data_IF_276715896707
#
_entry.id   IF_276715896707
#
_cell.length_a   1.000
_cell.length_b   1.000
_cell.length_c   1.000
_cell.angle_alpha   90.00
_cell.angle_beta   90.00
_cell.angle_gamma   90.00
#
_symmetry.space_group_name_H-M   'P 1'
#
loop_
_entity.id
_entity.type
_entity.pdbx_description
1 polymer ?
#
# COMPACT_ATOMS: atom_id res chain seq x y z
N UNK A 1 -75.18 7.16 64.27
CA UNK A 1 -75.14 6.06 63.14
C UNK A 1 -74.04 6.14 62.32
N UNK A 2 -73.19 5.20 62.24
CA UNK A 2 -71.62 5.03 61.52
C UNK A 2 -72.00 5.27 59.57
N UNK A 3 -70.76 5.65 59.00
CA UNK A 3 -70.79 5.68 57.64
C UNK A 3 -69.51 5.97 57.33
N UNK A 4 -68.38 4.99 57.24
CA UNK A 4 -67.66 5.27 56.52
C UNK A 4 -67.23 5.52 55.38
N UNK A 5 -65.69 5.84 54.27
CA UNK A 5 -65.21 5.47 54.04
C UNK A 5 -64.27 6.10 52.69
N UNK A 6 -62.92 6.06 52.65
CA UNK A 6 -62.15 6.63 51.67
C UNK A 6 -62.06 5.94 50.95
N UNK A 7 -61.04 6.46 50.22
CA UNK A 7 -61.06 6.90 48.85
C UNK A 7 -59.85 5.84 47.65
N UNK A 8 -59.90 6.82 46.06
CA UNK A 8 -58.91 7.06 45.55
C UNK A 8 -58.41 6.22 44.26
N UNK A 9 -58.39 6.98 43.37
CA UNK A 9 -57.04 6.89 42.20
C UNK A 9 -57.39 5.83 41.02
N UNK A 10 -57.85 6.74 39.64
CA UNK A 10 -57.59 5.76 38.79
C UNK A 10 -56.24 5.97 37.69
N UNK A 11 -55.29 5.29 37.81
CA UNK A 11 -54.02 5.47 36.59
C UNK A 11 -53.93 5.43 35.24
N UNK A 12 -53.33 6.43 35.13
CA UNK A 12 -53.17 7.24 33.49
C UNK A 12 -52.40 6.12 33.12
N UNK A 13 -52.27 5.08 32.09
CA UNK A 13 -51.49 4.47 31.40
C UNK A 13 -50.30 4.84 30.20
N UNK A 14 -49.32 5.41 30.11
CA UNK A 14 -48.49 6.07 28.80
C UNK A 14 -48.42 4.33 28.54
N UNK A 15 -48.30 4.79 27.07
CA UNK A 15 -47.75 4.08 25.75
C UNK A 15 -46.50 4.39 25.64
N UNK A 16 -44.96 4.00 25.70
CA UNK A 16 -43.95 3.98 24.84
C UNK A 16 -44.31 3.16 24.19
N UNK A 17 -44.05 4.06 23.16
CA UNK A 17 -43.46 3.08 21.83
C UNK A 17 -41.95 3.19 21.47
N UNK A 18 -41.59 2.09 21.74
CA UNK A 18 -39.82 1.64 21.27
C UNK A 18 -39.54 1.49 20.09
N UNK A 19 -38.73 2.77 19.57
CA UNK A 19 -38.09 2.79 18.17
C UNK A 19 -37.11 1.82 17.98
N UNK A 20 -36.92 0.82 17.60
CA UNK A 20 -36.09 0.01 17.80
C UNK A 20 -35.12 0.72 16.03
N UNK A 21 -33.78 1.17 16.63
CA UNK A 21 -32.83 1.54 15.43
C UNK A 21 -32.39 0.19 15.15
N UNK A 22 -32.38 -0.34 14.05
CA UNK A 22 -31.69 -1.65 13.64
C UNK A 22 -30.39 -0.54 13.10
N UNK A 23 -29.01 -0.89 13.64
CA UNK A 23 -27.92 -0.71 13.35
C UNK A 23 -27.56 -1.36 12.72
N UNK A 24 -27.64 -1.31 10.90
CA UNK A 24 -26.70 -1.98 9.71
C UNK A 24 -25.54 -1.85 9.94
N UNK A 25 -24.81 -2.97 10.27
CA UNK A 25 -23.17 -3.11 9.99
C UNK A 25 -22.99 -2.91 9.43
N UNK A 26 -21.81 -2.22 8.56
CA UNK A 26 -21.66 -2.23 7.13
C UNK A 26 -20.55 -3.62 7.11
N UNK A 27 -21.21 -4.65 6.14
CA UNK A 27 -20.23 -5.48 5.80
C UNK A 27 -18.80 -4.91 5.12
N UNK A 28 -18.25 -5.98 5.45
CA UNK A 28 -16.86 -5.74 5.00
C UNK A 28 -16.66 -6.25 3.57
N UNK A 29 -16.84 -4.98 3.36
CA UNK A 29 -16.81 -5.01 1.58
C UNK A 29 -15.49 -5.06 0.51
N UNK A 30 -15.64 -5.43 0.00
CA UNK A 30 -14.09 -5.74 -1.40
C UNK A 30 -13.59 -4.29 -1.69
N UNK A 31 -12.69 -4.33 -1.96
CA UNK A 31 -12.14 -2.75 -2.56
C UNK A 31 -12.03 -3.36 -4.14
N UNK A 32 -13.15 -2.57 -4.78
CA UNK A 32 -13.34 -3.07 -6.08
C UNK A 32 -12.89 -1.43 -6.83
N UNK A 33 -12.43 0.03 -6.33
CA UNK A 33 -12.47 0.34 -6.80
C UNK A 33 -10.71 1.22 -6.30
N UNK A 34 -9.90 2.01 -6.93
CA UNK A 34 -8.46 3.38 -6.41
C UNK A 34 -9.23 3.51 -5.12
N UNK A 35 -8.48 3.33 -3.76
CA UNK A 35 -8.37 3.74 -2.53
C UNK A 35 -7.06 4.36 -1.91
N UNK A 36 -7.21 4.79 -0.80
CA UNK A 36 -6.20 5.14 -0.03
C UNK A 36 -5.62 4.10 1.30
N UNK A 37 -4.79 3.59 1.08
CA UNK A 37 -4.45 2.80 2.73
C UNK A 37 -4.76 3.13 3.75
N UNK A 38 -4.75 4.40 4.35
CA UNK A 38 -4.42 5.06 4.90
C UNK A 38 -3.10 4.51 5.82
N UNK A 39 -3.20 3.40 6.68
CA UNK A 39 -1.81 3.07 7.05
C UNK A 39 -1.75 1.85 6.61
N UNK A 40 -0.32 1.35 5.96
CA UNK A 40 0.10 -0.28 5.93
C UNK A 40 0.19 -0.94 6.94
N UNK A 41 -0.67 -1.76 7.08
CA UNK A 41 -0.51 -2.86 8.07
C UNK A 41 0.05 -4.15 7.88
N UNK A 42 0.03 -5.62 8.39
CA UNK A 42 0.56 -6.63 8.52
C UNK A 42 -0.94 -7.82 9.08
N UNK A 43 -0.90 -8.43 7.81
CA UNK A 43 -1.88 -9.65 8.14
C UNK A 43 -1.29 -10.80 8.08
N UNK A 44 -1.79 -11.81 9.17
CA UNK A 44 -1.19 -13.50 8.95
C UNK A 44 -2.17 -13.74 7.80
N UNK A 45 -1.50 -14.84 6.78
CA UNK A 45 -1.95 -15.67 5.96
C UNK A 45 -1.34 -16.79 6.05
N UNK A 46 -2.03 -18.23 5.75
CA UNK A 46 -1.06 -19.28 5.33
C UNK A 46 0.38 -19.21 5.06
N UNK A 47 0.65 -18.70 4.37
CA UNK A 47 1.66 -18.03 3.38
C UNK A 47 2.57 -17.11 3.91
N UNK A 48 2.64 -16.58 5.10
CA UNK A 48 3.08 -15.43 6.11
C UNK A 48 2.47 -14.77 6.26
N UNK A 49 3.72 -13.38 6.67
CA UNK A 49 2.61 -12.27 7.02
C UNK A 49 2.92 -11.30 5.74
N UNK A 50 2.52 -10.66 5.52
CA UNK A 50 1.59 -9.81 4.31
C UNK A 50 1.30 -8.44 4.27
N UNK A 51 0.91 -7.61 3.77
CA UNK A 51 0.70 -6.16 3.91
C UNK A 51 -1.03 -5.79 3.49
N UNK A 52 -1.35 -5.17 4.34
CA UNK A 52 -2.74 -4.78 4.35
C UNK A 52 -2.75 -3.57 4.56
N UNK A 53 -4.10 -3.29 4.00
CA UNK A 53 -4.31 -1.16 4.64
C UNK A 53 -5.37 -0.93 6.33
N UNK A 54 -5.18 -0.14 6.59
CA UNK A 54 -5.88 0.33 7.99
C UNK A 54 -6.56 -1.14 8.44
N UNK A 55 -7.67 -1.29 7.09
CA UNK A 55 -9.23 -2.19 7.50
C UNK A 55 -8.28 -3.59 7.26
N UNK A 56 -7.58 -4.47 6.91
CA UNK A 56 -7.28 -5.52 6.76
C UNK A 56 -7.16 -6.34 5.56
N UNK A 57 -7.58 -5.39 4.42
CA UNK A 57 -7.53 -5.39 3.11
C UNK A 57 -6.54 -5.71 2.38
N UNK A 58 -6.16 -7.31 1.65
CA UNK A 58 -4.67 -7.65 1.53
C UNK A 58 -4.00 -6.38 0.22
N UNK A 59 -2.63 -6.26 0.45
CA UNK A 59 -2.00 -5.80 -0.63
C UNK A 59 -1.51 -6.18 -1.58
N UNK A 60 -0.80 -6.46 -2.74
CA UNK A 60 -0.29 -6.94 -3.88
C UNK A 60 0.74 -6.00 -4.73
N UNK A 61 1.78 -7.02 -5.37
CA UNK A 61 2.68 -6.33 -6.55
C UNK A 61 1.85 -7.07 -7.94
N UNK A 62 2.67 -6.55 -8.94
CA UNK A 62 2.28 -7.54 -10.07
C UNK A 62 3.83 -7.37 -10.53
N UNK A 63 3.78 -9.15 -11.25
CA UNK A 63 5.44 -9.21 -11.48
C UNK A 63 5.16 -8.99 -13.11
N UNK A 64 4.45 -8.33 -13.77
CA UNK A 64 4.76 -8.11 -15.05
C UNK A 64 5.18 -6.29 -15.30
N UNK A 65 4.79 -5.56 -14.04
CA UNK A 65 5.21 -3.91 -13.62
C UNK A 65 6.70 -4.46 -13.80
N UNK A 66 7.29 -2.92 -14.18
CA UNK A 66 9.27 -2.67 -13.72
C UNK A 66 8.87 -1.60 -12.53
N UNK A 67 10.02 -1.53 -11.92
CA UNK A 67 10.14 -1.21 -10.72
C UNK A 67 9.95 0.43 -11.05
N UNK A 68 9.14 0.69 -9.95
CA UNK A 68 8.35 2.13 -10.25
C UNK A 68 7.30 2.58 -10.87
N UNK A 69 7.06 1.49 -11.67
CA UNK A 69 6.00 1.95 -13.38
C UNK A 69 4.50 1.03 -12.92
N UNK A 70 4.00 1.40 -13.23
CA UNK A 70 2.38 0.57 -12.89
C UNK A 70 2.26 0.28 -14.57
N UNK A 71 2.19 -0.82 -15.00
CA UNK A 71 1.75 -1.19 -16.16
C UNK A 71 -0.38 -1.67 -16.18
N UNK A 72 -0.72 -1.98 -15.14
CA UNK A 72 -2.12 -2.28 -15.22
C UNK A 72 -3.31 -1.22 -14.88
N UNK A 73 -3.36 -1.60 -16.15
CA UNK A 73 -4.65 -0.35 -17.05
C UNK A 73 -5.96 -0.98 -17.32
N UNK A 74 -7.09 -0.20 -17.84
CA UNK A 74 -8.30 -1.17 -18.47
C UNK A 74 -8.67 -1.92 -17.35
N UNK A 75 -9.30 -2.87 -18.17
CA UNK A 75 -9.82 -4.19 -17.43
C UNK A 75 -8.67 -4.73 -16.35
N UNK A 76 -7.66 -4.78 -16.35
CA UNK A 76 -6.67 -4.92 -15.62
C UNK A 76 -6.99 -3.98 -14.28
N UNK A 77 -7.11 -2.83 -14.26
CA UNK A 77 -7.57 -1.68 -12.87
C UNK A 77 -8.50 -2.30 -12.63
N UNK A 78 -9.68 -2.63 -13.29
CA UNK A 78 -10.78 -3.31 -13.31
C UNK A 78 -11.26 -4.48 -12.37
N UNK A 79 -10.40 -5.09 -12.35
CA UNK A 79 -9.85 -6.38 -11.61
C UNK A 79 -9.28 -6.29 -10.39
N UNK A 80 -7.77 -5.31 -10.46
CA UNK A 80 -6.64 -4.89 -9.39
C UNK A 80 -6.53 -3.30 -9.36
N UNK A 81 -7.50 -2.53 -8.60
CA UNK A 81 -7.04 -1.12 -8.60
C UNK A 81 -6.33 -1.09 -7.57
N UNK A 82 -5.93 0.31 -7.87
CA UNK A 82 -4.61 1.19 -7.56
C UNK A 82 -4.90 1.41 -6.06
N UNK A 83 -3.82 1.29 -5.05
CA UNK A 83 -3.44 2.15 -3.45
C UNK A 83 -3.06 3.07 -4.28
N UNK A 84 -4.02 3.92 -3.81
CA UNK A 84 -3.49 5.62 -4.23
C UNK A 84 -3.23 6.43 -3.02
N UNK A 85 -2.53 7.68 -3.14
CA UNK A 85 -1.91 8.61 -2.06
C UNK A 85 -0.71 7.44 -1.46
N UNK A 86 -0.82 8.26 -0.15
CA UNK A 86 0.73 8.40 0.53
C UNK A 86 0.10 7.75 1.83
N UNK A 87 0.56 6.39 2.15
CA UNK A 87 -0.02 5.64 3.44
C UNK A 87 1.20 6.25 4.59
N UNK A 88 0.80 6.28 6.01
CA UNK A 88 1.34 5.54 7.49
C UNK A 88 2.14 4.50 7.22
N UNK A 89 2.33 4.08 8.20
CA UNK A 89 3.15 2.64 8.22
C UNK A 89 3.36 2.13 9.83
N UNK A 90 2.57 1.29 10.00
CA UNK A 90 2.53 0.09 11.05
C UNK A 90 3.67 -0.24 11.86
N UNK A 91 4.08 -0.23 12.68
CA UNK A 91 5.25 -1.33 13.71
C UNK A 91 5.16 -2.30 12.62
N UNK A 92 6.44 -2.57 12.22
CA UNK A 92 7.05 -3.98 11.15
C UNK A 92 6.81 -3.80 10.00
N UNK A 93 6.40 -2.72 9.79
CA UNK A 93 6.26 -2.60 7.87
C UNK A 93 7.19 -2.27 8.00
N UNK A 94 8.67 -2.78 7.07
CA UNK A 94 10.02 -2.17 6.88
C UNK A 94 10.38 -1.54 6.00
N UNK A 95 9.25 -1.80 4.69
CA UNK A 95 9.58 -1.00 3.35
C UNK A 95 9.87 0.24 2.95
N UNK A 96 10.77 0.63 2.30
CA UNK A 96 10.41 2.16 1.93
C UNK A 96 8.91 2.67 1.09
N UNK A 97 8.31 3.58 1.11
CA UNK A 97 7.22 4.10 0.35
C UNK A 97 7.33 5.35 -0.25
N UNK A 98 7.04 5.28 -1.60
CA UNK A 98 6.90 6.28 -2.77
C UNK A 98 5.53 6.43 -3.12
N UNK A 99 5.53 7.68 -4.57
CA UNK A 99 4.72 7.36 -5.23
C UNK A 99 5.11 7.86 -6.42
N UNK A 100 4.04 7.19 -7.36
CA UNK A 100 4.42 7.20 -8.61
C UNK A 100 4.31 8.93 -9.39
N UNK A 101 4.84 8.86 -10.39
CA UNK A 101 5.17 10.94 -10.72
C UNK A 101 3.55 11.46 -11.44
N UNK A 102 2.82 10.01 -12.08
CA UNK A 102 1.95 10.40 -12.67
C UNK A 102 0.79 9.89 -11.89
N UNK A 103 -0.31 10.48 -11.81
CA UNK A 103 -1.87 10.22 -11.21
C UNK A 103 -2.14 8.59 -11.27
N UNK A 104 -2.72 7.50 -10.77
CA UNK A 104 -3.20 6.27 -11.18
C UNK A 104 -4.76 6.62 -11.95
N UNK A 105 -4.58 5.59 -12.87
CA UNK A 105 -5.71 5.32 -14.12
C UNK A 105 -7.40 6.18 -13.40
N UNK A 106 -7.80 6.83 -13.76
CA UNK A 106 -8.99 7.24 -13.15
C UNK A 106 -9.46 7.79 -12.01
N UNK A 107 -8.25 8.27 -11.45
CA UNK A 107 -8.03 9.08 -10.18
C UNK A 107 -7.07 10.41 -10.10
N UNK A 108 -7.58 11.11 -9.42
CA UNK A 108 -6.98 12.30 -9.13
C UNK A 108 -5.50 12.44 -7.91
N UNK A 109 -4.90 11.05 -7.72
CA UNK A 109 -4.18 10.58 -6.95
C UNK A 109 -2.96 9.78 -7.32
N UNK A 110 -1.39 9.86 -7.20
CA UNK A 110 -0.74 8.90 -7.49
C UNK A 110 -0.91 7.67 -6.53
N UNK A 111 -0.02 6.47 -7.43
CA UNK A 111 -0.33 5.15 -6.45
C UNK A 111 0.88 5.49 -5.58
N UNK A 112 0.60 4.45 -4.74
CA UNK A 112 1.86 3.73 -3.56
C UNK A 112 2.59 3.01 -4.54
N UNK A 113 3.83 3.24 -4.26
CA UNK A 113 5.30 2.34 -4.41
C UNK A 113 5.13 1.83 -3.31
N UNK A 114 5.62 1.00 -2.72
CA UNK A 114 6.52 0.18 -1.81
C UNK A 114 7.15 -0.71 -1.96
N UNK A 115 8.95 -0.14 -1.55
CA UNK A 115 9.99 -0.48 -2.37
C UNK A 115 10.30 0.19 -3.72
N UNK A 116 10.08 -0.89 -4.36
CA UNK A 116 9.96 -0.48 -5.88
C UNK A 116 9.06 -1.33 -6.64
N UNK A 117 7.56 -2.12 -5.74
CA UNK A 117 6.55 -2.04 -6.82
C UNK A 117 5.21 -1.18 -6.44
N UNK A 118 4.29 -0.93 -7.26
CA UNK A 118 2.87 -0.67 -7.29
C UNK A 118 2.21 -1.24 -6.69
N UNK A 119 1.58 -0.65 -6.24
CA UNK A 119 0.64 -1.61 -4.62
C UNK A 119 -0.80 -1.53 -5.39
N UNK A 120 -1.53 -2.56 -5.24
CA UNK A 120 -2.52 -2.88 -5.75
C UNK A 120 -3.96 -4.17 -4.67
N UNK A 121 -5.01 -3.54 -5.03
CA UNK A 121 -5.75 -4.34 -4.45
C UNK A 121 -6.20 -5.42 -5.32
N UNK A 122 -7.26 -6.23 -5.14
CA UNK A 122 -7.57 -7.56 -5.79
C UNK A 122 -9.58 -7.26 -5.26
N UNK A 123 -10.56 -7.02 -6.18
CA UNK A 123 -11.82 -6.36 -6.45
C UNK A 123 -12.61 -7.57 -5.69
N UNK A 124 -11.73 -8.98 -5.52
CA UNK A 124 -12.87 -9.94 -4.84
C UNK A 124 -12.15 -10.58 -3.24
N UNK A 125 -11.07 -9.59 -2.89
CA UNK A 125 -11.04 -9.95 -1.67
C UNK A 125 -11.98 -9.60 -0.56
N UNK A 126 -11.86 -10.38 0.47
CA UNK A 126 -12.47 -9.31 1.50
C UNK A 126 -11.38 -8.93 2.62
N UNK A 127 -11.63 -8.32 3.49
CA UNK A 127 -10.54 -7.91 5.08
C UNK A 127 -10.05 -9.04 5.52
N UNK A 128 -8.68 -9.53 5.46
CA UNK A 128 -8.17 -10.72 6.14
C UNK A 128 -8.37 -12.15 5.23
N UNK A 129 -9.34 -12.09 4.03
CA UNK A 129 -9.08 -13.03 3.28
C UNK A 129 -8.18 -12.72 1.72
N UNK A 130 -7.15 -12.52 1.30
CA UNK A 130 -6.43 -12.47 0.53
C UNK A 130 -6.65 -13.63 -0.68
N UNK A 131 -7.60 -14.07 -1.56
CA UNK A 131 -8.12 -14.28 -2.47
C UNK A 131 -7.27 -14.80 -3.95
N UNK A 132 -6.61 -13.01 -3.61
CA UNK A 132 -5.86 -12.63 -5.39
C UNK A 132 -4.28 -13.77 -5.34
N UNK A 133 -4.02 -14.13 -4.39
CA UNK A 133 -2.35 -15.08 -4.06
C UNK A 133 -2.29 -16.19 -5.08
N UNK A 134 -3.63 -16.39 -5.85
CA UNK A 134 -3.61 -17.71 -6.92
C UNK A 134 -3.75 -16.82 -8.32
N UNK A 135 -3.73 -16.03 -8.24
CA UNK A 135 -3.78 -15.28 -9.63
C UNK A 135 -2.91 -15.16 -10.72
N UNK A 136 -2.59 -15.39 -11.62
CA UNK A 136 -1.41 -15.34 -12.30
C UNK A 136 -0.59 -14.25 -12.59
N UNK A 137 0.51 -13.80 -12.11
CA UNK A 137 1.25 -12.86 -12.41
C UNK A 137 0.95 -11.54 -11.36
N UNK A 138 0.46 -12.47 -10.37
CA UNK A 138 0.35 -11.53 -8.68
C UNK A 138 0.64 -11.65 -7.62
N UNK A 139 1.48 -10.99 -6.88
CA UNK A 139 1.47 -12.16 -5.48
C UNK A 139 1.30 -11.01 -4.41
N UNK A 140 0.82 -11.27 -3.17
CA UNK A 140 0.95 -10.64 -1.68
C UNK A 140 2.64 -10.12 -1.68
N UNK A 141 2.22 -8.87 -0.90
CA UNK A 141 3.86 -8.41 -0.83
C UNK A 141 3.69 -8.33 0.73
N UNK A 142 5.09 -8.48 1.33
CA UNK A 142 5.55 -8.96 2.46
C UNK A 142 5.82 -7.38 3.14
N UNK A 143 5.95 -7.39 4.44
CA UNK A 143 6.50 -6.50 5.30
C UNK A 143 8.02 -5.91 5.39
N UNK A 144 8.81 -6.69 3.59
CA UNK A 144 10.37 -5.46 3.61
C UNK A 144 9.96 -5.52 1.96
N UNK A 145 8.64 -5.70 1.15
CA UNK A 145 8.48 -5.64 -0.24
C UNK A 145 8.80 -6.47 -0.76
N UNK A 146 9.26 -7.96 -0.31
CA UNK A 146 9.53 -9.01 -1.06
C UNK A 146 7.61 -9.39 -1.64
N UNK A 147 7.84 -10.50 -2.85
CA UNK A 147 6.51 -11.54 -3.01
C UNK A 147 6.54 -12.67 -2.26
N UNK A 148 5.86 -12.49 -1.36
CA UNK A 148 5.33 -13.74 -0.63
C UNK A 148 4.62 -14.86 -1.36
N UNK A 149 5.56 -16.35 -1.31
CA UNK A 149 4.86 -17.28 -2.45
C UNK A 149 4.07 -18.12 -1.63
N UNK A 150 2.87 -18.64 -2.11
CA UNK A 150 2.36 -19.56 -1.97
C UNK A 150 2.85 -20.83 -0.74
N UNK A 151 2.90 -21.61 0.32
CA UNK A 151 3.36 -22.38 0.63
C UNK A 151 4.58 -21.98 1.08
N UNK A 152 4.85 -20.42 1.33
CA UNK A 152 6.34 -20.15 2.03
C UNK A 152 6.29 -20.17 3.76
N UNK A 153 4.89 -20.43 4.29
CA UNK A 153 4.62 -20.43 5.33
C UNK A 153 5.35 -21.76 6.08
N UNK A 154 7.07 -21.69 6.32
CA UNK A 154 7.58 -22.05 7.15
C UNK A 154 7.46 -20.85 8.77
N UNK A 155 6.70 -21.39 9.52
CA UNK A 155 6.06 -20.46 10.34
C UNK A 155 7.70 -20.20 11.51
N UNK A 156 8.22 -19.29 10.79
CA UNK A 156 9.48 -18.48 11.76
C UNK A 156 8.38 -17.86 12.87
N UNK A 157 7.09 -17.90 13.16
CA UNK A 157 6.98 -17.51 14.41
C UNK A 157 8.35 -17.42 15.74
N UNK A 158 8.39 -16.22 15.82
CA UNK A 158 8.96 -15.10 16.75
C UNK A 158 8.33 -15.41 17.90
N UNK A 159 8.35 -16.34 18.52
CA UNK A 159 7.65 -16.75 20.01
C UNK A 159 8.47 -15.49 20.62
N UNK A 160 7.88 -14.39 21.55
CA UNK A 160 8.76 -13.42 22.74
C UNK A 160 8.57 -14.69 23.46
N UNK A 161 10.01 -14.64 24.31
CA UNK A 161 10.58 -15.36 25.76
C UNK A 161 9.76 -16.18 26.25
N UNK A 162 10.77 -17.67 25.84
CA UNK A 162 11.62 -18.28 27.42
C UNK A 162 11.10 -19.79 27.21
N UNK A 163 12.23 -20.74 26.80
CA UNK A 163 12.67 -21.76 27.27
C UNK A 163 14.13 -22.25 27.24
N UNK A 164 14.87 -21.36 28.24
CA UNK A 164 15.91 -21.91 28.42
C UNK A 164 16.52 -23.34 28.40
N UNK A 165 16.79 -24.44 27.64
CA UNK A 165 17.21 -25.62 27.72
C UNK A 165 18.96 -25.83 27.94
N UNK A 166 19.23 -26.09 28.67
CA UNK A 166 20.84 -26.41 29.84
C UNK A 166 21.05 -27.44 28.47
N UNK A 167 22.34 -27.89 28.08
CA UNK A 167 22.77 -28.64 27.96
C UNK A 167 24.72 -28.39 28.66
N UNK A 168 24.63 -29.46 29.98
CA UNK A 168 25.90 -29.77 30.39
C UNK A 168 27.01 -30.47 29.51
N UNK A 169 28.22 -30.25 30.03
CA UNK A 169 29.19 -30.60 29.31
C UNK A 169 29.97 -31.75 28.99
N UNK A 170 30.80 -31.81 28.66
CA UNK A 170 31.52 -32.59 28.38
C UNK A 170 33.06 -31.91 27.45
N UNK A 171 34.25 -31.68 28.36
CA UNK A 171 35.51 -32.26 27.84
C UNK A 171 35.94 -33.17 27.30
N UNK A 172 36.89 -33.91 26.08
CA UNK A 172 37.98 -33.74 26.60
C UNK A 172 39.25 -33.40 26.01
N UNK A 173 40.41 -33.31 26.81
CA UNK A 173 41.65 -33.31 26.55
C UNK A 173 42.40 -34.28 25.54
N UNK A 174 43.06 -33.58 24.43
CA UNK A 174 44.11 -34.36 23.33
C UNK A 174 44.88 -33.81 22.56
N UNK A 175 45.62 -33.29 22.67
CA UNK A 175 46.76 -32.78 22.17
C UNK A 175 47.35 -33.48 20.50
N UNK A 176 47.95 -32.83 19.16
CA UNK A 176 49.21 -32.94 19.17
C UNK A 176 49.24 -32.70 17.71
N UNK A 177 49.96 -31.49 17.06
CA UNK A 177 50.27 -31.42 15.63
C UNK A 177 49.95 -30.61 14.49
N UNK A 178 49.92 -30.07 13.79
CA UNK A 178 51.50 -29.35 14.01
C UNK A 178 51.65 -28.89 12.57
N UNK A 179 51.81 -27.24 12.12
CA UNK A 179 51.74 -26.95 10.48
C UNK A 179 51.33 -24.96 10.69
N UNK A 180 52.32 -24.70 10.21
CA UNK A 180 52.63 -23.32 10.35
C UNK A 180 51.81 -22.58 9.24
N UNK A 181 52.56 -21.35 9.37
CA UNK A 181 51.23 -20.15 8.80
C UNK A 181 51.24 -19.55 7.78
N UNK A 182 50.68 -19.20 6.98
CA UNK A 182 50.43 -18.90 5.85
C UNK A 182 50.27 -17.23 5.89
N UNK A 183 51.24 -16.39 5.75
CA UNK A 183 51.15 -15.11 5.43
C UNK A 183 50.61 -13.93 4.40
N UNK A 184 50.13 -13.15 4.56
CA UNK A 184 49.61 -11.98 4.23
C UNK A 184 50.86 -11.36 3.19
N UNK A 185 51.00 -11.38 2.12
CA UNK A 185 51.49 -10.48 1.29
C UNK A 185 50.51 -9.79 0.24
N UNK A 186 50.23 -8.00 0.86
CA UNK A 186 50.21 -7.25 -0.08
C UNK A 186 51.84 -6.91 -0.82
N UNK A 187 51.42 -6.56 -2.20
CA UNK A 187 52.61 -6.52 -2.63
C UNK A 187 52.08 -5.36 -4.23
N UNK A 188 52.58 -3.90 -4.08
CA UNK A 188 52.24 -3.52 -5.46
C UNK A 188 53.18 -3.90 -6.64
N UNK A 189 52.35 -3.80 -7.88
CA UNK A 189 52.95 -2.78 -8.83
C UNK A 189 52.41 -2.92 -10.01
N UNK A 190 52.28 -1.44 -10.71
CA UNK A 190 52.30 -1.07 -11.82
C UNK A 190 51.46 -1.62 -13.31
N UNK A 191 51.07 -0.03 -13.80
CA UNK A 191 50.90 0.41 -14.96
C UNK A 191 51.90 0.12 -15.95
N UNK A 192 51.61 -0.63 -17.31
CA UNK A 192 51.42 0.93 -18.05
C UNK A 192 51.02 1.01 -19.31
N UNK A 193 51.14 1.99 -19.95
CA UNK A 193 50.34 2.70 -21.47
C UNK A 193 49.20 2.66 -21.99
N UNK A 194 49.18 4.14 -22.58
CA UNK A 194 48.23 4.60 -23.39
C UNK A 194 48.59 3.93 -25.19
N UNK A 195 47.60 4.34 -25.58
CA UNK A 195 47.62 3.64 -27.21
C UNK A 195 46.27 4.52 -27.55
N UNK A 196 46.59 4.79 -28.85
CA UNK A 196 45.70 6.40 -29.01
C UNK A 196 44.33 6.03 -29.94
N UNK A 197 43.23 7.39 -29.68
CA UNK A 197 42.58 8.07 -30.88
C UNK A 197 42.06 7.34 -31.82
N UNK A 198 40.18 7.59 -31.40
CA UNK A 198 39.72 7.60 -32.26
C UNK A 198 38.44 8.82 -32.83
N UNK A 199 38.50 9.85 -32.76
CA UNK A 199 37.69 10.60 -33.53
C UNK A 199 36.68 10.01 -34.28
N UNK A 200 35.36 10.20 -33.59
CA UNK A 200 34.14 9.99 -34.58
C UNK A 200 32.80 10.73 -34.25
N UNK A 201 33.28 11.69 -34.77
CA UNK A 201 32.47 13.22 -35.18
C UNK A 201 31.21 12.32 -35.98
N UNK A 202 29.88 12.55 -35.38
CA UNK A 202 28.52 12.56 -35.75
C UNK A 202 27.96 13.70 -35.75
N UNK A 203 28.09 14.57 -37.06
CA UNK A 203 26.79 15.85 -36.40
C UNK A 203 25.99 15.51 -37.28
N UNK A 204 24.51 16.45 -37.06
CA UNK A 204 23.21 16.62 -37.93
C UNK A 204 22.34 16.13 -37.58
N UNK A 205 21.23 16.42 -36.92
CA UNK A 205 20.41 17.49 -37.76
C UNK A 205 19.72 18.47 -36.40
N UNK A 206 19.60 20.03 -36.66
CA UNK A 206 18.71 21.09 -36.35
C UNK A 206 17.23 20.78 -36.94
N UNK A 207 16.21 20.94 -36.71
CA UNK A 207 15.25 20.84 -37.07
C UNK A 207 14.15 21.95 -36.43
N UNK A 208 14.74 23.10 -37.23
CA UNK A 208 14.02 24.63 -36.98
C UNK A 208 12.64 24.59 -37.43
N UNK A 209 11.61 24.30 -36.15
CA UNK A 209 10.04 24.99 -36.17
C UNK A 209 10.13 25.95 -35.33
N UNK A 210 9.80 26.98 -36.23
CA UNK A 210 9.36 28.40 -35.98
C UNK A 210 8.43 29.05 -34.77
N UNK A 211 7.78 29.51 -34.07
CA UNK A 211 7.41 30.59 -33.47
C UNK A 211 5.91 30.60 -34.00
N UNK A 212 4.80 30.57 -32.76
CA UNK A 212 3.85 30.64 -32.29
C UNK A 212 3.25 31.22 -31.48
N UNK A 213 3.49 32.19 -31.60
CA UNK A 213 3.52 33.57 -30.48
C UNK A 213 1.68 33.84 -30.39
N UNK A 214 0.85 33.14 -29.57
CA UNK A 214 -0.54 33.92 -29.38
C UNK A 214 -0.95 33.84 -28.16
N UNK A 215 -0.55 35.18 -27.78
CA UNK A 215 -1.36 35.80 -26.65
C UNK A 215 -2.77 36.31 -27.14
N UNK A 216 -4.10 35.75 -26.65
CA UNK A 216 -5.14 36.83 -26.15
C UNK A 216 -5.50 35.77 -24.90
N UNK A 217 -5.40 37.59 -24.41
CA UNK A 217 -6.10 37.52 -22.88
C UNK A 217 -7.70 37.62 -22.96
N UNK A 218 -8.67 37.15 -21.85
CA UNK A 218 -9.62 37.69 -21.30
C UNK A 218 -10.76 37.45 -22.08
N UNK A 219 -11.47 36.51 -21.35
CA UNK A 219 -12.92 37.37 -20.65
C UNK A 219 -12.88 36.41 -19.08
N UNK A 220 -13.19 36.98 -18.36
CA UNK A 220 -14.16 36.40 -17.16
C UNK A 220 -15.81 36.59 -17.71
N UNK A 221 -16.46 35.64 -17.98
CA UNK A 221 -17.98 35.92 -17.39
C UNK A 221 -18.72 35.87 -15.97
N UNK A 222 -18.41 37.46 -15.88
CA UNK A 222 -19.03 37.32 -14.16
C UNK A 222 -20.71 37.69 -15.13
N UNK A 223 -21.29 36.46 -14.55
CA UNK A 223 -22.79 36.78 -14.62
C UNK A 223 -23.41 37.65 -13.45
N UNK A 224 -23.17 38.66 -13.98
CA UNK A 224 -23.97 39.50 -12.66
C UNK A 224 -25.32 39.82 -13.19
N UNK A 225 -26.51 39.14 -13.02
CA UNK A 225 -27.80 39.32 -13.19
C UNK A 225 -27.79 40.36 -12.14
N UNK A 226 -27.83 41.60 -12.27
CA UNK A 226 -28.55 42.84 -12.11
C UNK A 226 -29.63 43.13 -12.95
N UNK A 227 -30.58 42.94 -12.61
CA UNK A 227 -31.68 43.64 -13.49
C UNK A 227 -32.06 44.73 -13.46
N UNK A 228 -33.24 45.38 -14.43
CA UNK A 228 -33.66 46.68 -14.10
C UNK A 228 -35.42 46.39 -14.06
N UNK A 229 -35.95 47.11 -12.68
CA UNK A 229 -37.18 47.67 -12.56
C UNK A 229 -36.81 48.73 -13.28
N UNK A 230 -37.83 48.97 -13.98
CA UNK A 230 -39.08 50.10 -14.06
C UNK A 230 -39.98 50.19 -15.17
N UNK A 231 -41.15 50.54 -15.10
CA UNK A 231 -42.27 50.84 -15.96
C UNK A 231 -41.62 52.28 -17.51
N UNK A 232 -42.81 52.59 -17.75
CA UNK A 232 -43.95 53.20 -17.95
C UNK A 232 -45.12 53.18 -18.82
N UNK A 233 -46.13 52.66 -18.20
CA UNK A 233 -47.24 53.08 -18.57
C UNK A 233 -48.44 52.81 -18.07
#
# INVERSE_FOLDING_TARGET
>A
MTGHAAPRIATLGTLAAALLLAVSAPGAAAVDQPTEPGELTLIDTPDGQVLADKDGNPLYLRDADKADTPGCTGDCAANWPAAIGYPTKAAGVTGETAQTEEKAEGTEQPQVIYETHPLYYFKNDKPNEPQGQNVKGWSLIGANGDAVKPGSGTGESVAPYGSVSQSDGASPSGAAGGGAPHSVRNAADEHPEAGPLALGSAAVAAGAGTVGLALLRRRRERGDASGPADGPS
#
